data_IF_028005920361
#
_entry.id   IF_028005920361
#
_cell.length_a   1.000
_cell.length_b   1.000
_cell.length_c   1.000
_cell.angle_alpha   90.00
_cell.angle_beta   90.00
_cell.angle_gamma   90.00
#
_symmetry.space_group_name_H-M   'P 1'
#
loop_
_entity.id
_entity.type
_entity.pdbx_description
1 polymer ?
#
# COMPACT_ATOMS: atom_id res chain seq x y z
N UNK A 1 -1.14 26.50 15.69
CA UNK A 1 -1.10 26.07 16.95
C UNK A 1 -1.74 24.80 17.08
N UNK A 2 -1.20 23.35 15.96
CA UNK A 2 -2.21 22.01 15.97
C UNK A 2 -1.20 20.68 16.01
N UNK A 3 0.04 21.06 16.44
CA UNK A 3 0.90 19.45 15.92
C UNK A 3 1.34 19.44 17.36
N UNK A 4 1.53 20.01 18.74
CA UNK A 4 1.30 19.12 20.21
C UNK A 4 0.56 18.39 20.97
N UNK A 5 -0.90 18.50 20.50
CA UNK A 5 -1.86 17.36 21.08
C UNK A 5 -1.58 16.18 19.85
N UNK A 6 -0.82 15.56 19.22
CA UNK A 6 -0.82 14.63 18.54
C UNK A 6 0.53 13.88 19.04
N UNK A 7 1.56 14.20 19.96
CA UNK A 7 2.70 14.06 20.72
C UNK A 7 1.87 13.54 22.21
N UNK A 8 0.92 13.72 22.68
CA UNK A 8 0.79 13.69 23.60
C UNK A 8 -0.11 12.20 23.84
N UNK A 9 -0.77 12.06 22.74
CA UNK A 9 -1.50 10.73 22.28
C UNK A 9 -0.59 9.88 22.56
N UNK A 10 0.10 10.51 21.89
CA UNK A 10 1.65 8.73 21.42
C UNK A 10 1.98 8.54 22.93
N UNK A 11 2.17 9.30 23.34
CA UNK A 11 3.13 8.79 25.18
C UNK A 11 1.88 8.10 26.14
N UNK A 12 0.00 8.30 25.85
CA UNK A 12 -0.94 7.44 27.03
C UNK A 12 -0.87 6.09 26.68
N UNK A 13 -0.40 5.43 25.22
CA UNK A 13 -1.17 4.42 24.92
C UNK A 13 0.73 3.68 25.05
N UNK A 14 1.93 3.81 26.02
CA UNK A 14 2.79 3.21 25.36
C UNK A 14 2.74 2.92 27.00
N UNK A 15 2.35 1.51 27.40
CA UNK A 15 3.32 0.68 28.38
C UNK A 15 4.10 -0.22 27.78
N UNK A 16 5.79 -0.09 28.06
CA UNK A 16 6.77 -1.15 27.79
C UNK A 16 6.33 -2.45 27.57
N UNK A 17 6.60 -3.46 26.98
CA UNK A 17 6.38 -4.90 27.22
C UNK A 17 7.31 -5.23 28.13
N UNK A 18 6.75 -6.43 29.30
CA UNK A 18 8.00 -6.90 30.01
C UNK A 18 9.14 -7.55 29.25
N UNK A 19 10.07 -6.84 30.11
CA UNK A 19 11.70 -6.76 29.62
C UNK A 19 12.35 -8.46 30.03
N UNK A 20 12.49 -9.70 28.97
CA UNK A 20 12.95 -10.19 28.78
C UNK A 20 13.75 -10.83 27.53
N UNK A 21 13.77 -9.92 26.42
CA UNK A 21 14.11 -10.36 25.35
C UNK A 21 15.94 -10.20 25.57
N UNK A 22 16.58 -11.49 25.42
CA UNK A 22 18.38 -11.20 25.81
C UNK A 22 18.18 -10.56 23.86
N UNK A 23 19.67 -9.44 24.17
CA UNK A 23 20.03 -9.28 23.15
C UNK A 23 20.26 -10.14 22.00
N UNK A 24 19.66 -9.64 20.81
CA UNK A 24 19.54 -11.40 19.70
C UNK A 24 19.92 -10.27 18.29
N UNK A 25 20.88 -11.15 17.16
CA UNK A 25 21.58 -10.57 16.07
C UNK A 25 20.70 -11.40 15.16
N UNK A 26 20.14 -11.26 13.80
CA UNK A 26 19.25 -11.65 13.50
C UNK A 26 19.72 -11.17 11.90
N UNK A 27 19.37 -11.68 10.72
CA UNK A 27 19.16 -11.62 9.78
C UNK A 27 18.12 -11.84 9.06
N UNK A 28 17.71 -10.74 7.69
CA UNK A 28 16.38 -10.75 7.10
C UNK A 28 16.55 -10.32 5.40
N UNK A 29 16.00 -11.52 4.87
CA UNK A 29 16.08 -11.06 3.34
C UNK A 29 15.16 -11.07 2.96
N UNK A 30 14.39 -10.31 1.59
CA UNK A 30 12.79 -10.16 0.89
C UNK A 30 13.55 -9.76 -0.46
N UNK A 31 13.54 -10.64 -1.54
CA UNK A 31 13.23 -10.38 -2.63
C UNK A 31 12.04 -10.69 -3.69
N UNK A 32 11.64 -9.39 -4.24
CA UNK A 32 10.71 -9.40 -5.29
C UNK A 32 10.47 -9.85 -6.10
N UNK A 33 10.36 -10.56 -7.62
CA UNK A 33 10.62 -10.54 -8.54
C UNK A 33 8.97 -10.48 -9.58
N UNK A 34 9.16 -8.93 -10.33
CA UNK A 34 7.96 -8.90 -10.68
C UNK A 34 8.14 -8.71 -12.39
N UNK A 35 7.00 -8.67 -13.05
CA UNK A 35 6.12 -8.70 -14.31
C UNK A 35 4.96 -8.49 -14.39
N UNK A 36 4.84 -6.90 -14.67
CA UNK A 36 3.75 -6.00 -14.71
C UNK A 36 3.18 -5.54 -15.98
N UNK A 37 2.66 -6.00 -16.81
CA UNK A 37 2.12 -5.56 -18.10
C UNK A 37 0.54 -4.46 -17.97
N UNK A 38 0.64 -4.08 -18.56
CA UNK A 38 -0.71 -3.15 -19.08
C UNK A 38 -0.94 -3.16 -20.46
N UNK A 39 -2.19 -3.15 -21.20
CA UNK A 39 -2.41 -3.25 -22.33
C UNK A 39 -3.05 -1.71 -22.34
N UNK A 40 -2.78 -0.87 -22.26
CA UNK A 40 -4.20 0.32 -22.12
C UNK A 40 -3.64 1.06 -23.24
N UNK A 41 -4.75 1.82 -23.84
CA UNK A 41 -4.42 2.88 -24.95
C UNK A 41 -5.63 3.67 -24.59
N UNK A 42 -5.96 4.08 -23.36
CA UNK A 42 -7.18 5.21 -23.02
C UNK A 42 -6.65 6.48 -22.77
N UNK A 43 -7.30 7.61 -23.03
CA UNK A 43 -7.20 8.98 -23.03
C UNK A 43 -6.69 8.94 -21.34
N UNK A 44 -6.53 8.21 -20.40
CA UNK A 44 -6.26 8.55 -18.75
C UNK A 44 -5.05 7.64 -18.97
N UNK A 45 -4.76 6.80 -19.18
CA UNK A 45 -3.83 6.19 -18.92
C UNK A 45 -2.83 4.95 -20.05
N UNK A 46 -1.52 5.01 -19.90
CA UNK A 46 -0.78 4.56 -21.21
C UNK A 46 -0.46 2.84 -20.40
N UNK A 47 -0.52 1.96 -21.55
CA UNK A 47 0.09 0.91 -21.47
C UNK A 47 1.64 0.72 -21.28
N UNK A 48 1.96 -0.14 -20.27
CA UNK A 48 3.41 -0.19 -19.65
C UNK A 48 3.67 -1.80 -19.59
N UNK A 49 4.69 -1.95 -19.99
CA UNK A 49 5.90 -3.57 -19.44
C UNK A 49 6.33 -3.22 -18.41
N UNK A 50 6.87 -3.42 -17.33
CA UNK A 50 7.78 -3.60 -16.55
C UNK A 50 8.08 -5.24 -16.21
N UNK A 51 9.69 -5.51 -16.07
CA UNK A 51 10.28 -6.75 -15.19
C UNK A 51 11.37 -6.23 -14.57
N UNK A 52 11.11 -6.47 -13.46
CA UNK A 52 12.47 -6.39 -12.48
C UNK A 52 12.54 -7.22 -11.12
N UNK A 53 13.52 -6.77 -10.39
CA UNK A 53 13.58 -6.99 -9.14
C UNK A 53 13.74 -6.16 -7.72
N UNK A 54 13.25 -6.25 -6.46
CA UNK A 54 13.62 -5.58 -5.89
C UNK A 54 13.81 -5.86 -4.50
N UNK A 55 14.82 -5.95 -3.93
CA UNK A 55 15.43 -6.76 -3.05
C UNK A 55 15.92 -5.86 -1.82
N UNK A 56 15.66 -6.12 -0.76
CA UNK A 56 15.61 -5.76 0.74
C UNK A 56 16.69 -6.72 1.35
N UNK A 57 17.72 -6.70 2.18
CA UNK A 57 18.71 -7.41 3.07
C UNK A 57 19.06 -6.39 4.25
N UNK A 58 19.09 -7.17 5.40
CA UNK A 58 19.23 -6.27 6.48
C UNK A 58 19.69 -7.02 7.96
N UNK A 59 20.59 -6.97 8.63
CA UNK A 59 20.68 -7.22 10.00
C UNK A 59 20.01 -6.69 11.13
N UNK A 60 19.75 -7.12 12.12
CA UNK A 60 18.86 -7.01 13.22
C UNK A 60 19.39 -7.31 14.64
N UNK A 61 19.31 -5.79 15.09
CA UNK A 61 19.37 -6.03 16.95
C UNK A 61 18.63 -5.83 17.45
N UNK A 62 18.37 -6.85 18.21
CA UNK A 62 17.56 -6.38 19.50
C UNK A 62 17.49 -6.13 20.85
N UNK A 63 17.76 -4.97 21.57
CA UNK A 63 18.29 -4.34 22.24
C UNK A 63 18.06 -4.43 23.63
N UNK A 64 16.42 -5.13 24.09
CA UNK A 64 15.97 -5.38 24.68
C UNK A 64 14.85 -4.55 25.17
N UNK A 65 13.66 -4.77 25.90
CA UNK A 65 12.25 -3.63 26.34
C UNK A 65 11.21 -3.28 24.58
N UNK A 66 11.63 -4.60 23.99
CA UNK A 66 11.31 -4.20 22.65
C UNK A 66 12.20 -3.04 21.37
N UNK A 67 12.73 -2.81 22.13
CA UNK A 67 13.97 -1.78 20.78
C UNK A 67 14.31 -2.88 19.93
N UNK A 68 14.48 -2.25 18.76
CA UNK A 68 14.93 -2.67 17.90
C UNK A 68 15.93 -2.01 16.66
N UNK A 69 17.11 -2.24 16.19
CA UNK A 69 17.90 -1.77 15.61
C UNK A 69 18.01 -2.51 14.03
N UNK A 70 17.90 -1.68 12.95
CA UNK A 70 17.86 -2.84 11.39
C UNK A 70 18.91 -1.81 10.98
N UNK A 71 19.60 -2.76 10.13
CA UNK A 71 20.69 -2.25 9.00
C UNK A 71 21.32 -2.81 8.19
N UNK A 72 20.62 -2.23 6.58
CA UNK A 72 21.03 -2.91 5.62
C UNK A 72 21.31 -2.35 4.27
N UNK A 73 20.83 -2.88 3.12
CA UNK A 73 20.35 -2.06 1.79
C UNK A 73 19.63 -2.96 1.38
N UNK A 74 18.56 -1.72 0.75
CA UNK A 74 17.40 -2.29 -0.80
C UNK A 74 18.12 -1.89 -1.90
N UNK A 75 17.63 -2.37 -2.95
CA UNK A 75 17.52 -2.17 -4.38
C UNK A 75 16.97 -2.47 -5.23
N UNK A 76 16.55 -1.83 -6.01
CA UNK A 76 15.71 -2.08 -7.17
C UNK A 76 16.44 -1.71 -8.49
N UNK A 77 15.93 -3.20 -9.15
CA UNK A 77 16.11 -3.12 -10.81
C UNK A 77 15.17 -3.37 -12.01
N UNK A 78 15.57 -2.79 -12.74
CA UNK A 78 14.65 -2.56 -13.91
C UNK A 78 15.07 -3.69 -15.12
N UNK A 79 14.84 -4.43 -15.82
CA UNK A 79 15.32 -5.02 -16.95
C UNK A 79 15.06 -4.87 -18.33
N UNK A 80 15.89 -4.28 -18.50
CA UNK A 80 16.19 -3.74 -19.79
C UNK A 80 16.32 -2.02 -19.45
N UNK A 81 16.67 -1.92 -18.65
CA UNK A 81 17.16 -0.65 -17.90
C UNK A 81 18.23 -0.20 -18.33
N UNK A 82 18.92 1.04 -19.25
CA UNK A 82 20.34 1.20 -18.71
C UNK A 82 21.06 1.58 -18.08
N UNK A 83 20.13 1.62 -16.49
CA UNK A 83 20.76 2.19 -15.12
C UNK A 83 21.14 0.60 -14.86
N UNK A 84 22.48 -0.15 -13.83
CA UNK A 84 22.31 -1.34 -13.44
C UNK A 84 21.09 -1.33 -12.39
N UNK A 85 20.89 -0.23 -11.34
CA UNK A 85 20.16 -0.13 -10.76
C UNK A 85 19.29 0.66 -10.18
N UNK A 86 17.97 1.14 -10.69
CA UNK A 86 16.97 1.95 -10.73
C UNK A 86 17.58 2.93 -8.95
N UNK A 87 17.01 2.35 -8.09
CA UNK A 87 17.35 2.37 -6.77
C UNK A 87 18.37 1.77 -5.97
N UNK A 88 19.45 2.29 -5.24
CA UNK A 88 19.95 1.04 -4.31
C UNK A 88 19.61 2.63 -3.33
N UNK A 89 19.61 2.21 -1.84
CA UNK A 89 19.42 2.81 -1.05
C UNK A 89 19.67 1.98 0.67
N UNK A 90 20.40 2.33 1.53
CA UNK A 90 20.61 2.10 2.85
C UNK A 90 18.92 1.86 3.60
N UNK A 91 19.36 0.37 4.37
CA UNK A 91 18.67 0.56 5.05
C UNK A 91 18.78 0.47 6.57
N UNK A 92 17.95 1.86 7.16
CA UNK A 92 18.62 1.81 8.48
C UNK A 92 16.99 2.33 8.95
N UNK A 93 16.21 1.69 10.52
CA UNK A 93 15.55 1.37 11.30
C UNK A 93 15.57 1.40 12.49
N UNK A 94 15.48 1.83 13.47
CA UNK A 94 14.50 1.96 15.12
C UNK A 94 13.07 1.61 15.19
N UNK A 95 13.13 0.65 15.32
CA UNK A 95 11.43 0.38 15.72
C UNK A 95 11.77 0.05 17.57
N UNK A 96 10.42 0.79 17.79
CA UNK A 96 10.43 0.87 19.33
C UNK A 96 8.73 -0.24 19.10
N UNK A 97 8.79 -1.36 19.80
CA UNK A 97 7.61 -2.22 19.69
C UNK A 97 6.76 -2.35 21.55
N UNK A 98 5.67 -2.00 21.84
CA UNK A 98 4.71 -2.47 22.67
C UNK A 98 3.80 -3.73 22.40
N UNK A 99 2.91 -3.88 23.06
CA UNK A 99 2.07 -5.04 22.93
C UNK A 99 1.26 -5.04 21.83
N UNK A 100 1.09 -4.08 21.44
CA UNK A 100 0.37 -4.04 19.85
C UNK A 100 0.58 -2.97 19.42
N UNK A 101 1.51 -1.78 19.53
CA UNK A 101 1.82 -0.82 18.90
C UNK A 101 3.57 -0.78 18.46
N UNK A 102 3.56 -0.95 16.98
CA UNK A 102 4.92 -0.77 16.89
C UNK A 102 4.99 0.87 16.09
N UNK A 103 6.40 1.49 16.84
CA UNK A 103 6.67 2.87 15.77
C UNK A 103 7.86 2.18 15.04
N UNK A 104 8.46 2.88 14.17
CA UNK A 104 9.17 3.03 13.13
C UNK A 104 9.68 4.30 12.87
N UNK A 105 11.04 4.22 13.11
CA UNK A 105 11.63 6.10 12.44
C UNK A 105 13.15 5.44 11.64
N UNK A 106 12.87 6.00 10.30
CA UNK A 106 13.83 5.98 8.92
C UNK A 106 13.19 4.75 8.29
N UNK A 107 13.94 3.56 7.72
CA UNK A 107 13.14 2.17 6.54
C UNK A 107 11.86 1.85 7.58
N UNK A 108 10.65 2.31 6.53
CA UNK A 108 9.54 1.64 6.79
C UNK A 108 9.10 0.32 6.29
N UNK A 109 8.38 -0.40 7.18
CA UNK A 109 7.31 -1.73 7.44
C UNK A 109 6.70 -1.65 6.46
N UNK A 110 6.39 -1.77 5.11
CA UNK A 110 5.34 -1.80 4.10
C UNK A 110 4.28 -3.12 4.01
N UNK A 111 3.02 -3.21 4.26
CA UNK A 111 2.10 -4.41 4.62
C UNK A 111 2.58 -5.90 3.93
N UNK A 112 3.51 -5.41 2.79
CA UNK A 112 3.95 -6.49 1.73
C UNK A 112 4.87 -7.59 2.48
N UNK A 113 5.55 -6.90 3.37
CA UNK A 113 6.68 -7.64 4.27
C UNK A 113 5.89 -8.69 5.64
N UNK A 114 4.51 -8.89 6.14
CA UNK A 114 3.78 -9.48 7.16
C UNK A 114 3.22 -10.60 6.27
N UNK A 115 2.79 -10.76 5.29
CA UNK A 115 1.26 -11.67 5.36
C UNK A 115 1.63 -12.21 3.06
N UNK A 116 0.82 -13.30 3.67
CA UNK A 116 0.68 -13.63 1.98
C UNK A 116 -0.42 -12.89 1.65
N UNK A 117 -0.40 -12.67 0.12
CA UNK A 117 -1.35 -10.97 -0.71
C UNK A 117 -2.36 -10.69 -0.08
N UNK A 118 -2.44 -9.41 0.26
CA UNK A 118 -3.57 -8.40 0.38
C UNK A 118 -4.40 -8.40 -0.40
N UNK A 119 -5.14 -8.09 -0.26
CA UNK A 119 -6.19 -8.09 -1.43
C UNK A 119 -5.42 -7.04 -2.44
N UNK A 120 -6.03 -8.15 -3.72
CA UNK A 120 -5.37 -7.68 -5.25
C UNK A 120 -5.74 -5.84 -5.19
N UNK A 121 -4.98 -5.20 -5.64
CA UNK A 121 -5.20 -3.86 -5.93
C UNK A 121 -4.83 -2.69 -4.40
N UNK A 122 -4.21 -3.06 -3.99
CA UNK A 122 -3.76 -2.61 -2.80
C UNK A 122 -2.17 -1.96 -3.13
N UNK A 123 -1.91 -0.36 -2.59
CA UNK A 123 -0.46 0.60 -2.63
C UNK A 123 0.49 -0.13 -1.69
N UNK A 124 1.50 0.19 -1.49
CA UNK A 124 2.73 -0.07 -0.48
C UNK A 124 1.68 -0.10 1.16
N UNK A 125 1.02 0.39 1.25
CA UNK A 125 0.52 1.04 2.58
C UNK A 125 -1.27 -0.26 2.46
N UNK A 126 -1.39 -0.67 1.62
CA UNK A 126 -2.76 -1.23 1.42
C UNK A 126 -4.40 -0.35 1.12
N UNK A 127 -3.61 0.83 0.47
CA UNK A 127 -4.81 1.96 0.46
C UNK A 127 -5.20 1.59 -1.33
N UNK A 128 -6.83 2.20 -1.65
CA UNK A 128 -7.16 1.44 -2.41
C UNK A 128 -6.57 2.07 -3.68
N UNK A 129 -6.43 1.59 -4.64
CA UNK A 129 -5.83 2.33 -6.14
C UNK A 129 -6.48 3.74 -6.40
N UNK A 130 -7.38 4.26 -5.99
CA UNK A 130 -7.89 5.49 -6.46
C UNK A 130 -7.28 6.57 -5.70
N UNK A 131 -6.79 5.79 -4.35
CA UNK A 131 -6.12 7.13 -3.47
C UNK A 131 -4.27 6.50 -3.74
N UNK A 132 -3.89 5.57 -3.61
CA UNK A 132 -2.09 5.16 -4.04
C UNK A 132 -1.96 4.27 -5.08
N UNK A 133 -1.55 4.03 -6.05
CA UNK A 133 -1.61 3.01 -7.38
C UNK A 133 -0.75 1.99 -6.48
N UNK A 134 -1.03 0.97 -6.91
CA UNK A 134 0.03 -0.46 -6.98
C UNK A 134 0.83 -0.49 -7.12
N UNK A 135 1.21 0.05 -8.19
CA UNK A 135 2.31 0.09 -9.49
C UNK A 135 3.70 1.02 -7.94
N UNK A 136 3.25 1.49 -7.33
CA UNK A 136 4.15 2.34 -6.17
C UNK A 136 4.54 0.85 -5.87
N UNK A 137 4.78 0.15 -5.18
CA UNK A 137 4.81 -1.03 -5.04
C UNK A 137 6.63 -1.67 -5.57
N UNK A 138 6.52 -0.96 -7.07
CA UNK A 138 7.38 -1.47 -7.52
C UNK A 138 8.07 -0.49 -7.56
N UNK A 139 7.85 0.80 -8.32
CA UNK A 139 8.39 2.05 -8.74
C UNK A 139 9.35 2.19 -7.57
N UNK A 140 8.56 2.17 -6.36
CA UNK A 140 9.22 3.01 -4.98
C UNK A 140 8.76 1.71 -3.82
N UNK A 141 9.82 0.49 -3.87
CA UNK A 141 9.21 -0.19 -3.03
C UNK A 141 9.55 0.21 -1.30
N UNK A 142 10.79 1.00 -1.32
CA UNK A 142 11.11 1.33 -0.46
C UNK A 142 11.14 2.75 0.25
N UNK A 143 10.28 3.04 1.13
CA UNK A 143 10.25 4.26 1.73
C UNK A 143 10.83 4.32 3.19
N UNK A 144 10.99 5.80 3.85
CA UNK A 144 11.94 6.24 4.69
C UNK A 144 10.99 7.55 5.48
N UNK A 145 10.49 7.46 6.48
CA UNK A 145 10.69 8.34 7.71
C UNK A 145 9.50 7.99 8.75
N UNK A 146 8.67 8.11 9.35
CA UNK A 146 7.97 7.72 10.29
C UNK A 146 6.84 6.98 10.03
N UNK A 147 6.51 5.62 10.76
CA UNK A 147 5.18 5.06 11.02
C UNK A 147 5.06 3.87 12.28
N UNK A 148 3.69 4.14 12.81
CA UNK A 148 2.99 3.97 13.61
C UNK A 148 2.02 2.30 13.53
N UNK A 149 2.63 1.52 13.27
CA UNK A 149 1.45 0.50 13.13
C UNK A 149 0.47 -0.10 14.58
N UNK A 150 -0.48 -0.48 14.92
CA UNK A 150 -0.98 -0.55 15.55
C UNK A 150 -2.24 -1.86 15.36
N UNK A 151 -1.94 -3.23 16.02
CA UNK A 151 -2.63 -4.39 15.95
C UNK A 151 -3.72 -4.92 17.25
N UNK A 152 -4.77 -4.20 17.37
CA UNK A 152 -5.65 -4.51 18.57
C UNK A 152 -7.18 -5.82 17.94
N UNK A 153 -7.57 -6.03 18.95
CA UNK A 153 -8.75 -7.35 18.42
C UNK A 153 -9.93 -6.48 17.80
N UNK A 154 -9.89 -5.21 17.74
CA UNK A 154 -10.99 -5.14 17.00
C UNK A 154 -10.53 -3.47 16.39
N UNK A 155 -9.51 -3.21 16.42
CA UNK A 155 -9.12 -1.98 15.77
C UNK A 155 -7.85 -2.11 14.99
N UNK A 156 -7.07 -1.93 13.70
CA UNK A 156 -6.07 -2.04 13.16
C UNK A 156 -5.52 -0.66 12.34
N UNK A 157 -4.52 0.08 12.58
CA UNK A 157 -4.04 0.72 12.12
C UNK A 157 -2.77 0.70 11.33
N UNK A 158 -2.41 1.62 9.89
CA UNK A 158 -1.28 2.02 9.64
C UNK A 158 -1.08 3.73 9.84
N UNK A 159 -0.56 4.14 10.44
CA UNK A 159 -0.08 5.86 9.93
C UNK A 159 1.52 5.51 9.58
N UNK A 160 1.88 6.60 8.65
CA UNK A 160 2.98 6.88 7.84
C UNK A 160 3.27 8.23 7.65
N UNK A 161 4.37 8.77 7.34
CA UNK A 161 4.83 9.79 6.59
C UNK A 161 6.18 9.35 6.33
N UNK A 162 6.40 9.27 4.48
CA UNK A 162 7.31 9.45 4.20
C UNK A 162 7.82 11.05 3.26
N UNK A 163 9.34 10.88 3.92
CA UNK A 163 9.97 12.03 2.98
C UNK A 163 10.63 11.82 2.08
N UNK A 164 9.98 11.88 1.21
CA UNK A 164 10.68 11.44 -0.56
C UNK A 164 11.91 12.10 -1.34
N UNK A 165 11.56 13.59 -0.96
CA UNK A 165 12.45 14.78 -1.41
C UNK A 165 13.00 15.42 -0.37
N UNK A 166 14.06 16.23 -0.11
CA UNK A 166 14.42 17.84 0.29
C UNK A 166 14.17 18.78 -0.55
N UNK A 167 14.11 19.89 -0.26
CA UNK A 167 13.66 20.91 -0.46
C UNK A 167 15.21 21.46 -1.10
N UNK A 168 15.60 21.93 -2.13
CA UNK A 168 16.77 22.21 -2.79
C UNK A 168 16.31 22.99 -3.80
N UNK A 169 17.25 24.01 -4.31
CA UNK A 169 17.38 25.02 -5.15
C UNK A 169 16.56 25.12 -6.47
N UNK A 170 16.31 23.59 -6.77
CA UNK A 170 15.93 22.96 -7.74
C UNK A 170 14.22 22.25 -7.52
N UNK A 171 14.53 21.85 -6.80
CA UNK A 171 12.81 21.47 -6.05
C UNK A 171 12.67 21.66 -5.05
N UNK A 172 10.90 21.84 -4.97
CA UNK A 172 10.53 21.94 -3.04
C UNK A 172 10.77 20.19 -2.92
N UNK A 173 10.53 20.71 -1.52
CA UNK A 173 10.33 19.21 -0.39
C UNK A 173 9.10 18.85 -0.93
N UNK A 174 9.54 17.10 -0.74
CA UNK A 174 8.19 16.19 -1.03
C UNK A 174 7.90 15.14 0.13
N UNK A 175 6.71 15.34 0.39
CA UNK A 175 6.24 14.30 1.69
C UNK A 175 5.05 13.63 0.96
N UNK A 176 4.97 12.51 1.56
CA UNK A 176 4.10 11.31 1.19
C UNK A 176 3.52 10.68 2.63
N UNK A 177 2.38 10.82 2.89
CA UNK A 177 1.42 10.51 4.09
C UNK A 177 0.18 9.52 3.99
N UNK A 178 -0.02 9.09 4.55
CA UNK A 178 -1.35 8.56 4.98
C UNK A 178 -1.63 7.45 6.50
N UNK A 179 -3.03 7.37 6.07
CA UNK A 179 -3.38 6.66 7.53
C UNK A 179 -4.50 5.70 6.94
N UNK A 180 -3.97 4.09 7.11
CA UNK A 180 -4.98 3.33 6.85
C UNK A 180 -5.27 2.57 8.42
N UNK A 181 -7.33 2.82 8.27
CA UNK A 181 -7.63 2.35 9.59
C UNK A 181 -8.80 1.22 9.19
N UNK A 182 -8.98 0.28 10.22
CA UNK A 182 -9.96 -0.33 10.30
C UNK A 182 -10.69 -1.28 11.27
N UNK A 183 -11.49 -1.03 11.59
CA UNK A 183 -12.55 -1.36 12.78
C UNK A 183 -13.11 -2.27 12.63
N UNK A 184 -13.08 -3.58 13.30
CA UNK A 184 -14.24 -4.59 13.26
C UNK A 184 -15.09 -4.53 14.20
N UNK A 185 -16.43 -4.53 14.11
CA UNK A 185 -17.47 -3.53 14.58
C UNK A 185 -18.09 -5.14 15.24
N UNK A 186 -18.34 -6.03 14.26
CA UNK A 186 -18.55 -7.80 13.91
C UNK A 186 -17.91 -8.61 13.58
N UNK A 187 -18.05 -9.66 13.43
CA UNK A 187 -16.74 -10.86 12.64
C UNK A 187 -17.25 -10.70 11.05
N UNK A 188 -18.14 -10.35 10.88
CA UNK A 188 -17.97 -10.03 9.37
C UNK A 188 -18.52 -8.44 8.69
N UNK A 189 -18.16 -7.70 9.74
CA UNK A 189 -18.49 -6.27 9.42
C UNK A 189 -17.61 -5.46 9.72
N UNK A 190 -16.12 -4.47 9.30
CA UNK A 190 -15.69 -3.48 9.73
C UNK A 190 -16.08 -2.57 8.80
N UNK A 191 -15.50 -0.94 9.20
CA UNK A 191 -15.44 0.10 8.64
C UNK A 191 -14.11 0.77 8.77
N UNK A 192 -13.77 0.32 7.39
CA UNK A 192 -12.23 1.17 7.01
C UNK A 192 -12.42 2.89 6.96
N UNK A 193 -11.38 3.54 7.15
CA UNK A 193 -10.93 4.63 6.59
C UNK A 193 -9.47 5.06 6.55
N UNK A 194 -9.79 5.45 5.20
CA UNK A 194 -8.30 5.65 4.43
C UNK A 194 -7.88 7.31 4.14
N UNK A 195 -7.01 7.43 4.29
CA UNK A 195 -6.31 9.16 3.97
C UNK A 195 -4.95 8.62 3.23
N UNK A 196 -5.02 9.25 2.31
CA UNK A 196 -3.19 9.79 1.44
C UNK A 196 -3.48 11.24 1.04
N UNK A 197 -2.09 11.78 1.76
CA UNK A 197 -1.50 13.25 1.49
C UNK A 197 -0.34 13.19 0.63
N UNK A 198 -0.23 14.07 -0.65
CA UNK A 198 1.18 14.52 -0.79
C UNK A 198 1.08 15.41 -0.38
N UNK A 199 2.30 15.89 0.03
CA UNK A 199 2.66 17.72 0.04
C UNK A 199 4.07 18.12 -0.60
N UNK A 200 3.77 18.86 -1.59
CA UNK A 200 5.41 19.09 -2.16
C UNK A 200 5.46 21.00 -1.52
N UNK A 201 6.41 21.45 -0.94
CA UNK A 201 6.71 22.96 -0.28
C UNK A 201 7.73 22.89 0.00
N UNK A 202 8.62 23.27 1.27
CA UNK A 202 9.50 23.84 1.94
C UNK A 202 9.68 25.64 1.99
N UNK A 203 10.43 25.85 2.67
CA UNK A 203 10.94 27.12 3.22
C UNK A 203 12.07 27.71 2.78
N UNK A 204 13.12 26.95 2.87
CA UNK A 204 14.38 27.24 2.48
C UNK A 204 14.62 27.79 0.73
N UNK A 205 14.45 26.97 0.23
CA UNK A 205 14.15 27.27 -1.39
C UNK A 205 12.26 27.52 -2.02
N UNK A 206 12.67 28.43 -2.85
CA UNK A 206 11.25 28.69 -3.35
C UNK A 206 11.08 27.99 -4.95
N UNK A 207 11.58 26.90 -5.31
CA UNK A 207 11.67 26.29 -6.76
C UNK A 207 10.49 25.84 -6.94
N UNK A 208 9.10 26.19 -7.77
CA UNK A 208 8.19 26.35 -8.18
C UNK A 208 6.88 26.28 -6.59
N UNK A 209 5.43 25.83 -6.96
CA UNK A 209 4.67 26.34 -6.12
C UNK A 209 4.38 25.20 -5.24
N UNK A 210 4.04 25.66 -4.34
CA UNK A 210 3.24 24.85 -2.75
C UNK A 210 2.20 24.14 -3.57
N UNK A 211 2.24 22.49 -3.36
CA UNK A 211 0.76 21.72 -3.82
C UNK A 211 0.69 21.29 -3.21
N UNK A 212 -1.05 20.88 -2.80
CA UNK A 212 -1.03 19.70 -2.05
C UNK A 212 -2.17 18.44 -2.39
N UNK A 213 -2.30 17.28 -2.22
CA UNK A 213 -3.10 16.61 -2.81
C UNK A 213 -3.67 15.72 -1.54
N UNK A 214 -4.98 15.81 -1.54
CA UNK A 214 -5.68 15.05 -0.38
C UNK A 214 -6.51 13.90 -0.96
N UNK A 215 -6.61 12.50 -0.57
CA UNK A 215 -7.83 11.72 -0.56
C UNK A 215 -8.43 11.26 1.02
N UNK A 216 -9.37 10.88 0.97
CA UNK A 216 -10.16 10.17 2.05
C UNK A 216 -11.13 9.31 1.59
N UNK A 217 -10.99 7.72 1.95
CA UNK A 217 -12.15 7.38 1.47
C UNK A 217 -12.47 6.22 3.10
N UNK A 218 -13.96 6.09 3.03
CA UNK A 218 -14.52 5.70 4.07
C UNK A 218 -15.55 4.83 3.94
N UNK A 219 -15.98 3.74 4.62
CA UNK A 219 -17.33 3.23 3.99
C UNK A 219 -17.55 1.65 4.68
N UNK A 220 -17.77 0.90 4.25
CA UNK A 220 -18.06 -0.26 5.03
C UNK A 220 -17.22 -1.73 4.25
N UNK A 221 -16.85 -2.80 4.51
CA UNK A 221 -16.43 -3.86 4.35
C UNK A 221 -16.84 -5.42 5.13
N UNK A 222 -17.84 -6.07 4.55
CA UNK A 222 -18.98 -6.89 4.55
C UNK A 222 -17.93 -8.43 4.36
N UNK A 223 -17.29 -9.22 5.10
CA UNK A 223 -16.93 -10.45 4.59
C UNK A 223 -17.20 -11.61 5.17
N UNK A 224 -17.68 -12.79 4.69
CA UNK A 224 -18.04 -13.77 5.09
C UNK A 224 -17.31 -15.03 4.55
N UNK A 225 -16.73 -15.53 6.16
CA UNK A 225 -16.10 -17.32 5.64
C UNK A 225 -17.19 -18.20 5.61
N UNK A 226 -17.12 -18.94 4.58
CA UNK A 226 -17.91 -20.21 5.20
C UNK A 226 -16.69 -21.36 5.69
N UNK A 227 -17.18 -22.00 7.19
CA UNK A 227 -16.33 -22.84 7.80
C UNK A 227 -16.46 -23.77 7.29
N UNK A 228 -15.41 -24.70 6.68
CA UNK A 228 -15.31 -26.04 6.35
C UNK A 228 -16.18 -26.74 7.90
N UNK A 229 -16.48 -27.81 7.39
CA UNK A 229 -16.69 -28.55 8.52
C UNK A 229 -16.03 -29.32 9.80
N UNK A 230 -15.80 -29.72 11.18
CA UNK A 230 -15.18 -30.38 11.63
C UNK A 230 -13.54 -30.65 10.96
N UNK A 231 -12.43 -30.40 11.54
CA UNK A 231 -10.98 -30.28 11.49
C UNK A 231 -10.67 -31.80 10.83
N UNK A 232 -10.70 -32.58 9.78
CA UNK A 232 -10.14 -33.36 9.46
C UNK A 232 -8.45 -33.36 10.00
N UNK A 233 -7.81 -34.60 10.93
CA UNK A 233 -6.33 -34.72 11.26
C UNK A 233 -5.57 -34.14 9.86
N UNK A 234 -4.33 -33.28 10.73
CA UNK A 234 -2.90 -33.05 9.81
C UNK A 234 -2.53 -34.24 8.93
N UNK A 235 -2.96 -34.70 7.58
CA UNK A 235 -2.95 -36.23 7.22
C UNK A 235 -3.59 -36.23 6.41
N UNK A 236 -4.75 -35.93 5.96
CA UNK A 236 -5.81 -36.38 5.20
C UNK A 236 -6.12 -35.12 4.09
N UNK A 237 -5.86 -35.36 3.12
CA UNK A 237 -5.67 -34.64 1.75
C UNK A 237 -7.38 -33.65 1.04
N UNK A 238 -8.34 -34.08 2.31
CA UNK A 238 -9.68 -34.13 1.80
C UNK A 238 -10.11 -32.83 2.70
N UNK A 239 -9.07 -32.37 3.46
CA UNK A 239 -10.09 -30.76 4.14
C UNK A 239 -10.54 -29.93 2.99
N UNK A 240 -12.01 -29.48 3.44
CA UNK A 240 -12.82 -28.45 2.41
C UNK A 240 -11.91 -27.43 2.74
N UNK A 241 -11.79 -26.59 1.32
CA UNK A 241 -11.18 -25.68 1.15
C UNK A 241 -12.02 -24.44 1.75
N UNK A 242 -12.11 -23.76 3.10
CA UNK A 242 -12.85 -22.21 3.35
C UNK A 242 -12.73 -21.67 1.95
N UNK A 243 -14.13 -20.83 1.66
CA UNK A 243 -14.41 -19.95 1.07
C UNK A 243 -14.77 -18.17 1.70
N UNK A 244 -14.20 -17.95 0.96
CA UNK A 244 -14.36 -16.71 1.99
C UNK A 244 -14.47 -15.50 0.71
N UNK A 245 -16.00 -14.56 0.66
CA UNK A 245 -16.43 -13.72 0.24
C UNK A 245 -16.55 -12.52 1.03
N UNK A 246 -16.49 -11.00 0.23
CA UNK A 246 -15.77 -9.76 0.88
C UNK A 246 -16.78 -9.01 -0.43
N UNK A 247 -17.24 -7.98 0.31
CA UNK A 247 -18.36 -6.85 -0.55
C UNK A 247 -17.28 -5.55 0.06
N UNK A 248 -17.10 -4.87 -0.43
CA UNK A 248 -16.60 -3.20 0.01
C UNK A 248 -17.61 -2.36 -0.82
N UNK A 249 -18.16 -1.30 0.24
CA UNK A 249 -18.59 0.01 -0.75
C UNK A 249 -18.48 1.10 -0.07
N UNK A 250 -17.75 2.25 -0.30
CA UNK A 250 -16.83 3.16 -0.17
C UNK A 250 -16.81 4.39 -0.87
N UNK A 251 -17.54 5.67 0.00
CA UNK A 251 -17.63 6.62 -0.49
C UNK A 251 -15.77 7.45 -0.05
N UNK A 252 -15.51 8.36 -1.67
CA UNK A 252 -14.12 8.57 -1.55
C UNK A 252 -14.63 10.09 -2.00
N UNK A 253 -13.40 10.76 -1.38
CA UNK A 253 -13.17 12.49 -1.40
C UNK A 253 -11.79 12.82 -1.84
N UNK A 254 -11.57 13.75 -2.36
CA UNK A 254 -10.42 13.97 -2.79
C UNK A 254 -10.27 15.98 -3.05
N UNK A 255 -9.12 16.64 -2.16
CA UNK A 255 -8.90 17.75 -2.22
C UNK A 255 -7.67 18.27 -3.16
N UNK A 256 -7.54 18.60 -4.52
CA UNK A 256 -6.12 19.27 -4.97
C UNK A 256 -5.56 20.19 -5.11
N UNK A 257 -4.47 20.91 -4.87
CA UNK A 257 -4.85 22.38 -4.92
C UNK A 257 -3.09 22.46 -5.83
N UNK A 258 -3.26 22.59 -6.91
CA UNK A 258 -2.14 22.59 -7.97
C UNK A 258 -0.82 23.86 -7.55
N UNK A 259 -1.54 24.58 -6.83
CA UNK A 259 -0.23 25.74 -6.67
C UNK A 259 -1.52 26.54 -5.45
N UNK A 260 -0.39 26.78 -4.25
CA UNK A 260 -1.68 27.39 -2.87
C UNK A 260 -1.58 29.12 -3.56
N UNK A 261 -0.86 29.79 -4.31
CA UNK A 261 -1.09 30.59 -4.48
C UNK A 261 -2.41 31.26 -5.74
N UNK A 262 -2.83 29.91 -6.31
CA UNK A 262 -3.57 30.20 -7.19
C UNK A 262 -4.62 29.57 -6.57
N UNK A 263 -5.51 29.74 -5.88
CA UNK A 263 -7.06 28.79 -5.07
C UNK A 263 -8.00 28.44 -6.12
N UNK A 264 -7.59 29.38 -7.25
CA UNK A 264 -9.34 29.10 -8.35
C UNK A 264 -9.05 28.20 -8.89
N UNK A 265 -7.52 27.35 -8.95
CA UNK A 265 -6.91 26.18 -9.62
C UNK A 265 -7.45 25.01 -8.53
N UNK A 266 -8.00 25.03 -7.17
CA UNK A 266 -7.81 23.61 -6.43
C UNK A 266 -9.16 23.19 -6.80
N UNK A 267 -9.25 22.02 -6.49
CA UNK A 267 -10.50 21.22 -6.92
C UNK A 267 -10.66 20.25 -6.25
N UNK A 268 -12.22 19.74 -5.81
CA UNK A 268 -12.72 18.87 -4.80
C UNK A 268 -13.16 17.94 -5.81
N UNK A 269 -13.36 16.56 -5.28
CA UNK A 269 -13.81 15.72 -6.69
C UNK A 269 -14.61 14.54 -5.17
N UNK A 270 -15.55 13.81 -5.98
CA UNK A 270 -16.16 12.86 -4.86
C UNK A 270 -16.46 11.22 -5.92
N UNK A 271 -16.48 10.49 -5.51
CA UNK A 271 -16.24 9.18 -6.12
C UNK A 271 -17.06 7.93 -5.14
N UNK A 272 -17.65 6.82 -6.02
CA UNK A 272 -18.19 5.79 -5.00
C UNK A 272 -17.06 4.78 -5.41
N UNK A 273 -16.71 3.48 -4.49
CA UNK A 273 -15.96 2.49 -4.94
C UNK A 273 -16.66 1.40 -4.23
N UNK A 274 -16.62 0.02 -5.12
CA UNK A 274 -17.62 -1.10 -4.92
C UNK A 274 -16.50 -1.96 -5.28
N UNK A 275 -16.41 -3.16 -4.86
CA UNK A 275 -15.86 -4.46 -4.69
C UNK A 275 -16.69 -5.86 -3.93
N UNK A 276 -16.51 -6.34 -4.89
CA UNK A 276 -16.89 -8.26 -4.61
C UNK A 276 -15.43 -8.73 -4.90
N UNK A 277 -15.10 -9.56 -3.78
CA UNK A 277 -14.38 -10.59 -4.08
C UNK A 277 -14.50 -11.83 -3.70
N UNK A 278 -14.24 -13.18 -4.10
CA UNK A 278 -14.73 -14.11 -3.57
C UNK A 278 -12.61 -14.87 -3.48
N UNK A 279 -12.94 -15.84 -2.68
CA UNK A 279 -11.40 -16.22 -2.20
C UNK A 279 -11.89 -17.84 -2.07
N UNK A 280 -11.39 -18.93 -2.53
CA UNK A 280 -11.46 -20.24 -2.84
C UNK A 280 -9.97 -21.06 -3.22
N UNK A 281 -9.45 -21.49 -2.40
CA UNK A 281 -8.19 -22.36 -2.42
C UNK A 281 -7.00 -21.26 -2.34
N UNK A 282 -6.53 -21.51 -3.44
CA UNK A 282 -5.63 -20.80 -4.39
C UNK A 282 -5.93 -20.06 -4.98
N UNK A 283 -7.01 -19.76 -5.00
CA UNK A 283 -7.72 -18.82 -6.17
C UNK A 283 -8.28 -17.76 -5.44
N UNK A 284 -8.21 -16.26 -6.16
CA UNK A 284 -8.77 -15.01 -5.99
C UNK A 284 -9.64 -14.80 -7.39
N UNK A 285 -11.23 -14.16 -7.19
CA UNK A 285 -11.80 -13.58 -8.56
C UNK A 285 -12.48 -12.19 -7.67
N UNK A 286 -12.02 -11.13 -8.48
CA UNK A 286 -13.16 -10.22 -8.10
C UNK A 286 -13.67 -8.94 -9.58
N UNK A 287 -14.68 -8.28 -8.73
CA UNK A 287 -15.52 -7.63 -9.49
C UNK A 287 -15.09 -6.24 -8.59
N UNK A 288 -14.89 -5.44 -9.47
CA UNK A 288 -14.66 -3.78 -9.37
C UNK A 288 -15.56 -2.76 -9.66
N UNK A 289 -15.64 -1.79 -9.22
CA UNK A 289 -16.74 -0.52 -10.07
C UNK A 289 -16.39 0.40 -9.17
N UNK A 290 -15.60 1.97 -10.03
CA UNK A 290 -15.62 3.03 -9.34
C UNK A 290 -16.77 4.28 -10.23
N UNK A 291 -17.25 5.11 -9.87
CA UNK A 291 -17.68 6.37 -10.38
C UNK A 291 -17.37 7.62 -9.68
N UNK A 292 -16.96 8.33 -10.53
CA UNK A 292 -16.39 9.62 -9.87
C UNK A 292 -16.84 10.69 -10.84
N UNK A 293 -16.73 11.99 -9.95
CA UNK A 293 -16.66 12.95 -10.91
C UNK A 293 -15.57 14.37 -10.01
N UNK A 294 -14.84 15.21 -10.87
CA UNK A 294 -13.72 15.69 -10.47
C UNK A 294 -12.61 15.17 -9.48
N UNK A 295 -12.77 13.71 -9.68
CA UNK A 295 -12.04 13.22 -8.42
C UNK A 295 -10.53 13.26 -9.25
N UNK A 296 -9.41 13.67 -8.43
CA UNK A 296 -8.30 13.90 -8.97
C UNK A 296 -7.23 13.81 -7.59
N UNK A 297 -6.05 13.06 -7.50
CA UNK A 297 -5.47 12.71 -6.41
C UNK A 297 -3.75 12.06 -7.05
N UNK A 298 -2.66 12.82 -6.79
CA UNK A 298 -1.62 12.46 -6.84
C UNK A 298 -1.25 11.13 -6.13
N UNK A 299 -0.70 9.99 -6.83
CA UNK A 299 -0.51 9.09 -6.78
C UNK A 299 -1.41 8.08 -6.30
N UNK A 300 -2.67 8.22 -7.05
CA UNK A 300 -3.79 7.32 -7.31
C UNK A 300 -3.71 7.08 -8.45
N UNK A 301 -4.12 6.14 -9.05
CA UNK A 301 -4.09 5.26 -9.92
C UNK A 301 -5.08 6.08 -11.31
N UNK A 302 -4.59 6.35 -12.29
CA UNK A 302 -5.05 7.08 -13.32
C UNK A 302 -6.08 7.01 -14.23
N UNK A 303 -6.82 5.92 -14.06
CA UNK A 303 -8.01 4.98 -14.69
C UNK A 303 -8.73 5.66 -13.21
N UNK A 304 -8.84 5.68 -12.12
CA UNK A 304 -9.30 6.84 -11.39
C UNK A 304 -9.65 8.40 -11.48
N UNK A 305 -9.06 8.65 -12.86
CA UNK A 305 -9.01 10.35 -12.30
C UNK A 305 -9.91 10.57 -13.25
N UNK A 306 -10.37 12.15 -13.03
CA UNK A 306 -11.34 12.88 -13.57
C UNK A 306 -10.17 13.52 -14.74
N UNK A 307 -9.12 13.83 -15.08
CA UNK A 307 -7.82 14.18 -15.76
C UNK A 307 -7.22 13.49 -16.83
N UNK A 308 -7.09 13.03 -18.06
CA UNK A 308 -6.67 12.60 -18.89
C UNK A 308 -5.25 12.95 -19.22
N UNK A 309 -4.33 12.36 -19.69
CA UNK A 309 -2.96 12.26 -20.14
C UNK A 309 -2.71 13.32 -20.18
N UNK A 310 -3.50 13.98 -21.11
CA UNK A 310 -2.73 15.70 -21.56
C UNK A 310 -3.10 16.67 -20.40
N UNK A 311 -3.34 16.38 -19.26
CA UNK A 311 -4.02 17.08 -18.37
C UNK A 311 -5.22 17.76 -18.89
N UNK A 312 -5.47 17.71 -19.80
CA UNK A 312 -7.23 18.46 -20.05
C UNK A 312 -8.24 17.15 -18.90
N UNK A 313 -8.81 18.21 -18.21
CA UNK A 313 -10.14 17.79 -17.26
C UNK A 313 -11.02 17.02 -18.52
N UNK A 314 -11.56 15.76 -17.61
CA UNK A 314 -12.81 15.70 -17.88
C UNK A 314 -13.95 15.83 -17.12
N UNK A 315 -14.94 16.50 -18.28
CA UNK A 315 -16.05 17.30 -17.44
C UNK A 315 -17.32 16.10 -17.19
N UNK A 316 -17.80 15.91 -15.96
CA UNK A 316 -19.19 15.30 -15.57
C UNK A 316 -18.13 13.67 -15.17
N UNK A 317 -19.37 13.20 -14.61
CA UNK A 317 -19.88 11.70 -14.40
C UNK A 317 -18.45 10.84 -15.05
N UNK A 318 -17.53 9.85 -14.27
CA UNK A 318 -16.77 8.84 -14.99
C UNK A 318 -16.85 7.46 -14.46
N UNK A 319 -17.10 6.72 -15.45
CA UNK A 319 -17.28 5.12 -14.65
C UNK A 319 -15.83 4.36 -15.34
N UNK A 320 -15.77 3.61 -14.20
CA UNK A 320 -14.71 2.41 -14.50
C UNK A 320 -14.56 1.14 -13.66
N UNK A 321 -14.74 0.27 -14.19
CA UNK A 321 -15.21 -1.19 -14.01
C UNK A 321 -13.44 -2.29 -14.38
N UNK A 322 -13.73 -3.36 -13.42
CA UNK A 322 -12.52 -4.21 -13.45
C UNK A 322 -13.52 -5.49 -13.17
N UNK A 323 -12.77 -7.03 -13.83
CA UNK A 323 -12.79 -8.23 -13.34
C UNK A 323 -11.54 -8.64 -13.51
N UNK A 324 -11.25 -9.52 -12.27
CA UNK A 324 -9.72 -10.31 -12.25
C UNK A 324 -9.96 -11.65 -11.98
N UNK A 325 -9.09 -12.15 -12.47
CA UNK A 325 -8.41 -13.36 -11.62
C UNK A 325 -7.07 -13.76 -11.22
N UNK A 326 -6.70 -14.10 -9.88
CA UNK A 326 -5.33 -14.39 -9.21
C UNK A 326 -5.27 -15.90 -8.93
N UNK A 327 -4.09 -16.23 -9.18
CA UNK A 327 -3.77 -17.67 -8.30
C UNK A 327 -2.76 -17.74 -7.58
N UNK A 328 -2.45 -17.93 -6.58
CA UNK A 328 -1.39 -18.37 -5.46
C UNK A 328 -0.82 -19.39 -5.75
N UNK A 329 0.55 -19.18 -5.15
CA UNK A 329 1.17 -20.71 -4.93
C UNK A 329 2.26 -19.99 -4.08
N UNK A 330 2.02 -21.63 -3.04
CA UNK A 330 3.38 -20.99 -1.67
C UNK A 330 4.05 -22.61 -2.11
N UNK A 331 5.01 -22.64 -3.04
CA UNK A 331 6.23 -23.83 -3.37
C UNK A 331 6.96 -24.37 -2.12
N UNK A 332 6.93 -23.16 -1.17
CA UNK A 332 7.77 -23.95 0.07
C UNK A 332 7.40 -22.69 1.20
N UNK A 333 8.11 -22.37 2.32
CA UNK A 333 7.79 -21.86 3.45
C UNK A 333 8.57 -20.85 3.09
N UNK A 334 8.32 -19.42 3.05
CA UNK A 334 8.87 -18.24 2.63
C UNK A 334 8.88 -17.74 1.43
N UNK A 335 8.19 -18.76 0.17
CA UNK A 335 8.34 -18.29 -1.23
C UNK A 335 6.43 -18.72 -1.40
N UNK A 336 6.33 -17.11 -2.15
CA UNK A 336 4.70 -16.82 -2.90
C UNK A 336 5.52 -16.91 -4.17
N UNK A 337 4.29 -17.83 -5.36
CA UNK A 337 4.43 -16.82 -6.74
C UNK A 337 2.99 -16.63 -6.66
N UNK A 338 3.03 -15.54 -7.14
CA UNK A 338 1.04 -14.87 -7.44
C UNK A 338 1.29 -14.70 -9.44
N UNK A 339 0.32 -14.85 -9.87
CA UNK A 339 -0.04 -14.82 -11.48
C UNK A 339 -1.66 -14.21 -11.44
N UNK A 340 -2.13 -13.25 -12.09
CA UNK A 340 -2.83 -12.37 -12.13
C UNK A 340 -3.37 -12.21 -13.61
N UNK A 341 -4.18 -11.98 -14.01
CA UNK A 341 -5.33 -11.72 -15.12
C UNK A 341 -6.50 -10.44 -14.89
N UNK A 342 -6.20 -9.24 -15.35
CA UNK A 342 -7.92 -8.62 -15.30
C UNK A 342 -8.02 -8.04 -16.74
N UNK A 343 -9.43 -7.78 -16.61
CA UNK A 343 -10.14 -7.01 -18.02
C UNK A 343 -10.80 -6.08 -17.45
N UNK A 344 -10.25 -4.97 -17.82
CA UNK A 344 -11.08 -3.75 -17.79
C UNK A 344 -11.75 -2.92 -18.89
N UNK A 345 -12.46 -2.13 -17.77
CA UNK A 345 -13.56 -0.97 -19.34
C UNK A 345 -13.17 0.03 -18.33
N UNK A 346 -13.05 0.75 -19.23
CA UNK A 346 -12.81 2.40 -18.50
C UNK A 346 -13.31 3.38 -20.21
N UNK A 347 -14.58 4.09 -19.54
CA UNK A 347 -15.61 4.20 -20.67
C UNK A 347 -15.64 3.37 -21.98
N UNK A 348 -15.31 3.80 -22.95
CA UNK A 348 -15.98 2.88 -23.97
C UNK A 348 -15.08 1.69 -24.68
N UNK A 349 -13.59 1.89 -23.69
CA UNK A 349 -12.72 0.83 -24.32
C UNK A 349 -12.35 -0.31 -23.12
N UNK A 350 -11.79 -1.47 -23.67
CA UNK A 350 -12.28 -2.07 -23.70
C UNK A 350 -10.55 -3.28 -23.44
N UNK A 351 -9.91 -3.06 -22.06
CA UNK A 351 -8.17 -3.15 -22.01
C UNK A 351 -8.42 -4.26 -21.08
N UNK A 352 -7.03 -4.93 -21.05
CA UNK A 352 -6.65 -6.05 -20.11
C UNK A 352 -4.98 -5.56 -19.28
N UNK A 353 -5.24 -6.26 -18.14
CA UNK A 353 -3.39 -6.31 -17.85
C UNK A 353 -2.76 -7.87 -17.29
N UNK A 354 -1.98 -8.24 -16.87
CA UNK A 354 -1.29 -9.55 -16.47
C UNK A 354 -0.35 -9.01 -15.44
N UNK A 355 -0.30 -9.66 -14.05
CA UNK A 355 1.24 -9.76 -13.12
C UNK A 355 1.57 -11.27 -13.19
N UNK A 356 2.94 -11.04 -13.18
CA UNK A 356 3.50 -12.21 -12.28
C UNK A 356 4.34 -11.84 -10.92
N UNK A 357 4.03 -12.18 -9.57
CA UNK A 357 4.86 -11.98 -9.02
C UNK A 357 5.89 -12.93 -8.32
N UNK A 358 7.09 -12.95 -8.11
CA UNK A 358 7.60 -14.03 -7.28
C UNK A 358 8.33 -13.37 -6.12
N UNK A 359 8.04 -13.78 -4.58
CA UNK A 359 8.52 -13.25 -3.28
C UNK A 359 8.93 -14.41 -2.84
N UNK A 360 10.49 -14.19 -2.36
CA UNK A 360 11.19 -14.88 -1.34
C UNK A 360 11.56 -14.00 0.23
N UNK A 361 11.11 -14.48 1.09
CA UNK A 361 11.51 -13.83 2.40
C UNK A 361 12.07 -15.34 3.03
N UNK A 362 13.13 -14.87 4.15
CA UNK A 362 14.02 -15.39 4.72
C UNK A 362 14.39 -14.81 5.88
N UNK A 363 14.46 -15.17 6.89
CA UNK A 363 14.86 -14.98 8.56
C UNK A 363 15.32 -15.46 9.30
N UNK A 364 16.64 -15.65 10.01
CA UNK A 364 17.00 -16.62 10.39
C UNK A 364 18.07 -15.44 11.88
N UNK A 365 18.21 -15.96 13.19
CA UNK A 365 18.83 -15.60 13.81
C UNK A 365 20.56 -15.89 13.53
N UNK A 366 21.30 -14.77 13.79
CA UNK A 366 23.00 -15.20 13.62
C UNK A 366 23.16 -16.11 15.16
N UNK A 367 23.99 -17.16 14.67
CA UNK A 367 24.78 -17.71 15.82
C UNK A 367 26.06 -16.92 16.23
#
# INVERSE_FOLDING_TARGET
>A
MGWACLVIIVCAAWRPAPAHAQPGLSAAADVIFYGDNTEFRNAFSEGETMFGVAARGEARIELGNGVRLAAGVAANQRFGSESAFELVRPVLALSVRGRRSTFIFGTLETPRAATPPGPDHAGPHGLLPPLQRERLAFDRPFEAGLQWLFHGARLEHDLWLQWQRLNTAEHRERLDGGARLQWRVARTLALPLQAHIVHEGGQLFDAGPVRDSLAIASGVVISKATESGPSASPGDGSGKAATTGTLELLGLWSHHVPDRQLPQRTRDGAAFFGRAALEWRAWRTHLLMWRGDDYLKDEGDPNYQSVRRDGTRWRGIRDYAETGVTRTFVPVAGAVLEASFRYHRIEDHYEYSYRVLARVQVAGKIR
#
